data_IF_521893659478
#
_entry.id   IF_521893659478
#
_cell.length_a   1.000
_cell.length_b   1.000
_cell.length_c   1.000
_cell.angle_alpha   90.00
_cell.angle_beta   90.00
_cell.angle_gamma   90.00
#
_symmetry.space_group_name_H-M   'P 1'
#
loop_
_entity.id
_entity.type
_entity.pdbx_description
1 polymer ?
#
# COMPACT_ATOMS: atom_id res chain seq x y z
N UNK A 1 3.45 15.39 3.07
CA UNK A 1 3.34 13.67 3.88
C UNK A 1 4.28 13.13 2.62
N UNK A 2 4.80 11.63 3.23
CA UNK A 2 5.55 10.65 2.39
C UNK A 2 4.83 10.55 1.58
N UNK A 3 5.25 10.41 0.51
CA UNK A 3 4.26 9.94 -0.84
C UNK A 3 3.94 8.68 -0.36
N UNK A 4 3.11 7.78 -1.26
CA UNK A 4 2.38 6.55 -0.87
C UNK A 4 3.37 5.65 -1.43
N UNK A 5 4.38 6.18 -2.39
CA UNK A 5 5.54 4.76 -2.88
C UNK A 5 6.39 4.52 -1.48
N UNK A 6 6.84 5.56 -0.69
CA UNK A 6 7.35 5.23 0.92
C UNK A 6 6.55 4.62 1.71
N UNK A 7 5.23 4.99 2.00
CA UNK A 7 4.27 4.13 3.02
C UNK A 7 3.97 2.33 2.00
N UNK A 8 4.29 2.08 1.07
CA UNK A 8 4.25 0.76 0.50
C UNK A 8 5.54 0.20 1.01
N UNK A 9 6.53 0.78 0.49
CA UNK A 9 7.91 0.24 0.55
C UNK A 9 8.09 -0.05 2.38
N UNK A 10 7.67 0.83 3.20
CA UNK A 10 7.78 0.57 4.40
C UNK A 10 7.14 -0.68 4.26
N UNK A 11 5.77 -0.96 4.21
CA UNK A 11 4.80 -1.91 4.32
C UNK A 11 5.39 -3.21 4.42
N UNK A 12 6.08 -3.25 2.98
CA UNK A 12 7.00 -4.48 2.45
C UNK A 12 8.23 -4.68 3.12
N UNK A 13 8.85 -3.41 3.83
CA UNK A 13 10.42 -3.94 4.68
C UNK A 13 9.94 -4.23 5.96
N UNK A 14 8.65 -3.70 6.52
CA UNK A 14 7.92 -4.28 7.85
C UNK A 14 7.81 -6.07 7.69
N UNK A 15 6.79 -6.36 6.54
CA UNK A 15 6.62 -8.15 5.86
C UNK A 15 7.42 -8.37 5.66
N UNK A 16 8.99 -8.49 5.11
CA UNK A 16 9.89 -9.10 5.01
C UNK A 16 10.99 -9.56 6.59
N UNK A 17 10.30 -7.87 6.92
CA UNK A 17 11.29 -8.68 8.47
C UNK A 17 10.81 -9.87 9.08
N UNK A 18 11.15 -10.73 9.65
CA UNK A 18 10.47 -11.81 9.98
C UNK A 18 10.61 -11.02 11.76
N UNK A 19 9.61 -10.33 11.84
CA UNK A 19 9.81 -9.41 13.43
C UNK A 19 8.60 -9.79 13.96
N UNK A 20 8.18 -9.52 15.05
CA UNK A 20 6.59 -9.68 15.63
C UNK A 20 5.62 -9.12 14.84
N UNK A 21 5.82 -7.83 14.46
CA UNK A 21 4.64 -7.15 14.09
C UNK A 21 4.04 -8.23 12.72
N UNK A 22 5.60 -8.39 11.70
CA UNK A 22 5.23 -9.31 10.69
C UNK A 22 4.42 -10.91 10.96
N UNK A 23 4.79 -11.71 12.14
CA UNK A 23 4.61 -12.57 12.60
C UNK A 23 2.91 -12.49 13.03
N UNK A 24 2.36 -11.30 13.33
CA UNK A 24 1.28 -11.02 14.03
C UNK A 24 0.17 -11.06 12.77
N UNK A 25 0.34 -10.05 12.00
CA UNK A 25 -0.40 -9.89 10.84
C UNK A 25 -1.10 -10.95 9.60
N UNK A 26 -1.95 -11.00 10.16
CA UNK A 26 -3.07 -12.10 9.20
C UNK A 26 -3.47 -11.60 8.10
N UNK A 27 -4.32 -10.49 7.73
CA UNK A 27 -4.39 -9.91 6.57
C UNK A 27 -3.26 -9.00 6.17
N UNK A 28 -2.04 -9.44 5.32
CA UNK A 28 -0.99 -8.16 4.87
C UNK A 28 -1.98 -7.50 4.14
N UNK A 29 -3.02 -7.72 2.96
CA UNK A 29 -3.97 -7.12 1.72
C UNK A 29 -4.53 -5.77 2.92
N UNK A 30 -4.85 -5.89 4.17
CA UNK A 30 -5.56 -5.02 4.85
C UNK A 30 -4.45 -4.48 5.36
N UNK A 31 -3.59 -5.31 5.75
CA UNK A 31 -2.75 -3.81 6.96
C UNK A 31 -1.83 -2.97 5.72
N UNK A 32 -1.28 -3.24 4.12
CA UNK A 32 -0.99 -2.51 3.36
C UNK A 32 -2.22 -1.10 3.24
N UNK A 33 -3.30 -1.73 2.99
CA UNK A 33 -4.37 -0.77 2.76
C UNK A 33 -4.85 0.26 3.63
N UNK A 34 -4.26 -0.09 4.69
CA UNK A 34 -4.54 0.77 6.30
C UNK A 34 -3.49 1.31 6.08
N UNK A 35 -2.32 0.78 5.98
CA UNK A 35 -0.75 2.20 5.10
C UNK A 35 -1.12 3.59 4.52
N UNK A 36 -2.15 3.19 3.51
CA UNK A 36 -2.63 4.15 2.33
C UNK A 36 -4.32 5.04 3.12
N UNK A 37 -5.19 4.46 4.21
CA UNK A 37 -6.32 4.86 4.79
C UNK A 37 -6.18 6.48 5.12
N UNK A 38 -5.22 7.32 5.82
CA UNK A 38 -5.34 8.26 5.73
C UNK A 38 -5.46 9.22 4.91
N UNK A 39 -5.11 9.10 3.88
CA UNK A 39 -5.06 9.66 2.48
C UNK A 39 -6.17 9.68 1.74
N UNK A 40 -7.13 8.85 1.96
CA UNK A 40 -8.38 8.27 1.07
C UNK A 40 -9.37 9.15 1.66
N UNK A 41 -9.92 9.64 2.37
CA UNK A 41 -11.31 10.43 3.03
C UNK A 41 -10.53 11.70 2.82
N UNK A 42 -9.50 12.36 2.82
CA UNK A 42 -8.99 13.86 2.67
C UNK A 42 -8.75 14.26 1.49
N UNK A 43 -9.20 13.01 0.46
CA UNK A 43 -9.21 13.81 -1.11
C UNK A 43 -7.52 13.77 -1.43
N UNK A 44 -6.62 13.03 -0.79
CA UNK A 44 -5.44 13.30 -1.51
C UNK A 44 -5.25 11.81 -2.15
N UNK A 45 -5.59 10.82 -1.85
CA UNK A 45 -5.36 9.26 -2.85
C UNK A 45 -6.14 9.49 -3.85
N UNK A 46 -7.71 9.36 -3.55
CA UNK A 46 -8.93 9.63 -4.66
C UNK A 46 -9.24 10.91 -4.56
N UNK A 47 -9.34 11.18 -5.56
CA UNK A 47 -9.84 12.60 -6.22
C UNK A 47 -11.37 12.59 -6.39
N UNK A 48 -11.77 13.46 -6.62
CA UNK A 48 -13.07 13.83 -6.47
C UNK A 48 -14.08 13.43 -5.31
N UNK A 49 -14.02 13.13 -4.00
CA UNK A 49 -14.26 12.96 -2.49
C UNK A 49 -15.50 13.96 -2.63
N UNK A 50 -16.63 13.74 -2.74
CA UNK A 50 -18.14 14.90 -2.56
C UNK A 50 -17.97 15.29 -0.79
N UNK A 51 -17.55 14.84 0.11
CA UNK A 51 -17.45 15.15 2.20
C UNK A 51 -16.19 15.00 1.86
N UNK A 52 -15.36 15.48 1.64
CA UNK A 52 -13.47 14.99 2.37
C UNK A 52 -13.72 15.36 3.96
N UNK A 53 -13.35 14.51 4.69
CA UNK A 53 -12.68 14.73 5.77
C UNK A 53 -11.47 15.50 6.41
N UNK A 54 -11.65 16.50 7.45
CA UNK A 54 -10.48 17.24 7.32
C UNK A 54 -8.93 16.69 7.86
N UNK A 55 -8.33 16.77 7.56
CA UNK A 55 -6.68 16.47 7.48
C UNK A 55 -6.54 16.05 9.08
N UNK A 56 -7.07 16.40 9.88
CA UNK A 56 -6.67 16.39 11.38
C UNK A 56 -7.91 15.63 11.98
N UNK A 57 -8.51 15.16 11.22
CA UNK A 57 -9.52 14.09 11.42
C UNK A 57 -8.82 12.53 11.02
N UNK A 58 -8.73 12.66 9.99
CA UNK A 58 -8.13 11.54 9.32
C UNK A 58 -6.43 11.10 9.74
N UNK A 59 -5.85 12.28 9.79
CA UNK A 59 -4.22 11.96 10.70
C UNK A 59 -4.50 11.98 11.68
N UNK A 60 -5.43 12.11 12.68
CA UNK A 60 -5.27 12.66 14.20
C UNK A 60 -4.07 13.23 14.24
N UNK A 61 -4.16 14.56 13.92
CA UNK A 61 -3.23 15.55 14.02
C UNK A 61 -3.86 16.80 14.09
N UNK A 62 -2.72 17.96 15.12
CA UNK A 62 -3.23 19.57 15.12
C UNK A 62 -3.12 19.98 14.02
N UNK A 63 -4.13 21.11 13.87
CA UNK A 63 -4.05 22.18 12.67
C UNK A 63 -2.09 23.25 12.85
N UNK A 64 -1.12 22.55 12.08
CA UNK A 64 0.06 23.21 12.27
C UNK A 64 1.31 22.85 11.02
N UNK A 65 1.73 23.59 10.94
CA UNK A 65 2.18 24.12 9.31
C UNK A 65 2.85 22.43 8.98
N UNK A 66 3.51 21.75 9.94
CA UNK A 66 3.81 20.66 9.47
C UNK A 66 3.33 19.69 10.62
N UNK A 67 2.03 19.32 10.51
CA UNK A 67 1.33 18.42 11.34
C UNK A 67 2.38 16.97 12.12
N UNK A 68 2.09 16.67 13.24
CA UNK A 68 2.46 15.63 13.97
C UNK A 68 1.45 14.54 13.83
N UNK A 69 1.28 13.53 13.09
CA UNK A 69 -0.01 12.57 13.79
C UNK A 69 0.64 12.26 15.27
N UNK A 70 -0.81 11.99 16.26
CA UNK A 70 -1.02 11.71 17.47
C UNK A 70 -0.84 10.12 17.61
N UNK A 71 -0.02 9.05 16.55
CA UNK A 71 -0.37 7.91 16.67
C UNK A 71 -0.28 6.90 18.41
N UNK A 72 0.07 7.65 19.04
CA UNK A 72 -0.27 6.62 20.52
C UNK A 72 -1.68 7.01 20.83
N UNK A 73 -2.08 8.07 20.97
CA UNK A 73 -3.58 7.76 20.63
C UNK A 73 -4.48 7.42 19.68
N UNK A 74 -4.41 7.25 18.99
CA UNK A 74 -4.86 6.61 18.03
C UNK A 74 -4.48 4.81 18.13
N UNK A 75 -3.68 4.50 18.69
CA UNK A 75 -3.02 3.29 19.18
C UNK A 75 -4.54 2.94 20.58
N UNK A 76 -4.33 3.67 21.55
CA UNK A 76 -5.59 3.36 22.57
C UNK A 76 -6.73 3.38 22.30
N UNK A 77 -7.11 4.50 21.06
CA UNK A 77 -8.43 4.58 21.11
C UNK A 77 -9.23 3.34 20.15
N UNK A 78 -7.88 2.96 19.42
CA UNK A 78 -8.25 1.83 18.07
C UNK A 78 -7.55 0.52 18.04
N UNK A 79 -6.72 0.43 18.10
CA UNK A 79 -5.85 -0.74 18.30
C UNK A 79 -5.61 -1.52 18.77
N UNK A 80 -5.61 -1.24 20.22
CA UNK A 80 -5.47 -1.82 21.70
C UNK A 80 -7.00 -2.08 21.93
N UNK A 81 -8.10 -1.94 21.82
CA UNK A 81 -9.35 -2.43 21.79
C UNK A 81 -9.58 -3.08 21.38
N UNK A 82 -9.39 -3.14 19.84
CA UNK A 82 -9.39 -4.36 18.70
C UNK A 82 -8.60 -5.59 19.30
N UNK A 83 -6.98 -5.25 19.77
CA UNK A 83 -6.38 -6.28 20.03
C UNK A 83 -7.02 -7.12 21.32
N UNK A 84 -7.80 -6.54 22.11
CA UNK A 84 -8.15 -7.32 23.30
C UNK A 84 -9.50 -7.92 23.17
N UNK A 85 -10.04 -7.58 21.66
CA UNK A 85 -11.58 -8.37 21.38
C UNK A 85 -11.14 -9.31 20.48
N UNK A 86 -10.03 -9.32 19.54
CA UNK A 86 -10.01 -10.06 18.26
C UNK A 86 -9.68 -11.79 19.14
N UNK A 87 -10.30 -12.97 19.44
CA UNK A 87 -9.88 -14.10 19.62
C UNK A 87 -8.09 -14.29 18.99
N UNK A 88 -7.21 -15.02 19.97
CA UNK A 88 -5.94 -15.97 18.88
C UNK A 88 -6.78 -16.32 17.83
N UNK A 89 -6.75 -16.37 17.09
CA UNK A 89 -6.61 -16.94 15.70
C UNK A 89 -6.07 -18.02 14.98
N UNK A 90 -5.80 -19.44 15.89
CA UNK A 90 -4.91 -20.40 14.64
C UNK A 90 -5.71 -20.18 13.50
N UNK A 91 -6.67 -20.37 13.07
CA UNK A 91 -7.27 -20.57 12.19
C UNK A 91 -7.53 -19.78 10.96
N UNK A 92 -7.43 -18.55 11.39
CA UNK A 92 -7.48 -17.61 10.39
C UNK A 92 -6.44 -17.73 8.96
N UNK A 93 -6.74 -17.73 7.82
CA UNK A 93 -6.10 -17.85 6.68
C UNK A 93 -4.96 -17.16 6.33
N UNK A 94 -3.96 -16.63 6.51
CA UNK A 94 -3.00 -15.50 5.92
C UNK A 94 -3.37 -15.08 4.41
N UNK A 95 -3.82 -13.90 3.86
CA UNK A 95 -4.11 -12.97 2.93
C UNK A 95 -2.81 -12.19 2.79
N UNK A 96 -2.81 -12.93 1.38
CA UNK A 96 -1.36 -11.94 0.48
C UNK A 96 -1.93 -10.99 0.79
N UNK A 97 -0.53 -9.65 0.09
CA UNK A 97 -1.06 -8.13 -0.86
C UNK A 97 -0.79 -9.04 -2.42
N UNK A 98 -1.36 -7.90 -3.34
CA UNK A 98 -0.88 -8.34 -4.59
C UNK A 98 0.23 -8.17 -4.83
N UNK A 99 1.05 -8.52 -6.03
CA UNK A 99 2.08 -8.23 -6.84
C UNK A 99 2.28 -8.14 -8.09
N UNK A 100 3.04 -7.27 -8.16
CA UNK A 100 3.13 -7.04 -9.99
C UNK A 100 3.71 -7.78 -10.49
N UNK A 101 4.76 -8.42 -9.68
CA UNK A 101 6.14 -9.77 -10.44
C UNK A 101 4.86 -10.31 -10.48
N UNK A 102 3.93 -10.93 -9.52
CA UNK A 102 2.48 -11.97 -9.95
C UNK A 102 1.97 -12.05 -10.58
N UNK A 103 1.66 -10.87 -10.96
CA UNK A 103 0.55 -10.60 -11.97
C UNK A 103 1.18 -10.93 -13.39
N UNK A 104 2.53 -9.96 -13.56
CA UNK A 104 2.89 -10.54 -14.19
C UNK A 104 2.95 -11.88 -15.28
N UNK A 105 3.61 -12.53 -14.13
CA UNK A 105 3.82 -14.14 -14.29
C UNK A 105 2.63 -14.91 -14.51
N UNK A 106 1.56 -14.34 -14.34
CA UNK A 106 0.28 -15.15 -14.28
C UNK A 106 -0.39 -14.95 -15.80
N UNK A 107 0.22 -13.42 -16.34
CA UNK A 107 -0.23 -13.11 -17.60
C UNK A 107 0.48 -13.95 -18.14
N UNK A 108 2.16 -14.43 -18.34
CA UNK A 108 2.67 -15.13 -19.51
C UNK A 108 2.77 -16.28 -19.17
N UNK A 109 1.70 -17.20 -18.03
CA UNK A 109 1.65 -17.93 -17.94
C UNK A 109 0.18 -18.37 -19.08
N UNK A 110 -0.79 -17.60 -18.80
CA UNK A 110 -2.09 -17.54 -19.63
C UNK A 110 -1.75 -17.21 -20.74
N UNK A 111 -0.74 -16.53 -21.64
CA UNK A 111 -0.13 -16.42 -22.79
C UNK A 111 0.36 -17.34 -23.09
N UNK A 112 1.35 -18.73 -22.65
CA UNK A 112 1.75 -19.60 -23.01
C UNK A 112 0.71 -20.82 -23.37
N UNK A 113 0.19 -20.85 -22.28
CA UNK A 113 -1.28 -22.03 -22.38
C UNK A 113 -2.20 -21.67 -23.60
N UNK A 114 -2.11 -20.47 -23.80
CA UNK A 114 -2.87 -20.05 -24.68
C UNK A 114 -2.44 -20.52 -26.04
N UNK A 115 -0.79 -19.81 -26.40
CA UNK A 115 -0.55 -20.30 -27.26
C UNK A 115 -0.12 -22.11 -27.79
N UNK A 116 0.10 -22.62 -26.56
CA UNK A 116 -0.28 -24.28 -26.80
C UNK A 116 -1.89 -24.47 -27.37
N UNK A 117 -2.77 -24.08 -26.64
CA UNK A 117 -3.58 -24.40 -27.40
C UNK A 117 -4.17 -24.17 -28.73
N UNK A 118 -3.38 -22.58 -29.49
CA UNK A 118 -3.39 -22.88 -31.14
C UNK A 118 -2.60 -23.83 -31.68
N UNK A 119 -2.48 -24.91 -31.27
CA UNK A 119 -1.52 -26.09 -31.81
C UNK A 119 -0.61 -25.61 -32.98
N UNK A 120 0.08 -26.30 -33.16
CA UNK A 120 1.06 -26.23 -34.53
C UNK A 120 -0.20 -25.77 -35.46
N UNK A 121 0.30 -25.07 -36.60
CA UNK A 121 -1.01 -25.06 -37.21
C UNK A 121 -0.26 -25.89 -38.34
N UNK A 122 -1.21 -26.74 -38.93
CA UNK A 122 -0.88 -27.86 -39.80
C UNK A 122 -1.02 -26.87 -41.29
N UNK A 123 -0.76 -26.84 -41.70
CA UNK A 123 -0.22 -25.98 -42.81
C UNK A 123 -0.73 -26.90 -44.00
N UNK A 124 -1.95 -27.33 -43.56
CA UNK A 124 -2.29 -27.74 -45.26
C UNK A 124 -1.87 -27.30 -46.26
N UNK A 125 -1.26 -28.15 -47.44
CA UNK A 125 -0.07 -28.47 -48.27
C UNK A 125 -1.27 -27.37 -49.21
N UNK A 126 -0.40 -25.78 -49.84
CA UNK A 126 -0.54 -25.30 -50.47
C UNK A 126 0.75 -23.79 -50.26
N UNK A 127 1.70 -23.68 -51.08
CA UNK A 127 2.81 -23.83 -51.60
C UNK A 127 2.95 -22.01 -51.68
N UNK A 128 3.42 -21.36 -50.26
CA UNK A 128 4.35 -20.38 -50.91
C UNK A 128 4.98 -19.54 -49.83
N UNK A 129 6.08 -19.56 -49.62
CA UNK A 129 6.69 -18.21 -49.08
C UNK A 129 7.72 -18.95 -47.26
N UNK A 130 8.88 -19.19 -47.43
CA UNK A 130 9.53 -18.33 -46.28
C UNK A 130 9.76 -17.08 -45.49
N UNK A 131 8.99 -17.90 -44.11
CA UNK A 131 9.14 -16.40 -43.55
C UNK A 131 10.52 -16.56 -42.65
N UNK A 132 10.96 -15.19 -42.40
CA UNK A 132 12.47 -15.18 -42.14
C UNK A 132 12.38 -14.87 -40.59
N UNK A 133 12.81 -15.24 -39.15
CA UNK A 133 12.24 -15.08 -37.88
C UNK A 133 12.55 -13.36 -38.26
N UNK A 134 11.30 -12.95 -37.50
CA UNK A 134 11.29 -11.50 -36.90
C UNK A 134 11.84 -11.07 -35.88
N UNK A 135 13.54 -10.58 -35.82
CA UNK A 135 14.31 -10.22 -34.79
C UNK A 135 13.90 -8.33 -34.87
N UNK A 136 12.46 -8.22 -34.02
CA UNK A 136 12.17 -7.06 -33.27
C UNK A 136 10.72 -6.85 -32.67
N UNK A 137 10.43 -6.97 -31.51
CA UNK A 137 9.33 -7.20 -30.49
C UNK A 137 9.18 -5.50 -30.33
N UNK A 138 9.93 -4.78 -31.29
CA UNK A 138 9.24 -3.00 -30.81
C UNK A 138 7.74 -2.64 -31.30
N UNK A 139 6.65 -3.25 -31.61
CA UNK A 139 5.60 -2.87 -32.81
C UNK A 139 4.34 -3.53 -31.90
N UNK A 140 4.34 -4.22 -30.92
CA UNK A 140 2.82 -4.66 -30.47
C UNK A 140 2.68 -4.09 -29.15
N UNK A 141 2.04 -2.40 -29.49
CA UNK A 141 1.09 -1.76 -28.93
C UNK A 141 0.25 -0.95 -29.38
N UNK A 142 -1.19 -1.17 -29.72
CA UNK A 142 -2.21 -0.73 -30.01
C UNK A 142 -2.53 0.40 -28.85
N UNK A 143 -2.33 1.47 -28.72
CA UNK A 143 -2.98 2.91 -28.49
C UNK A 143 -4.25 2.52 -27.23
N UNK A 144 -4.01 2.82 -26.09
CA UNK A 144 -4.87 2.97 -25.02
C UNK A 144 -4.66 4.86 -24.79
N UNK A 145 -4.75 5.58 -25.84
CA UNK A 145 -4.78 7.07 -25.74
C UNK A 145 -6.30 7.33 -25.73
N UNK A 146 -6.66 8.42 -24.81
CA UNK A 146 -7.87 9.01 -25.30
C UNK A 146 -8.87 7.97 -24.55
N UNK A 147 -10.16 7.97 -23.44
CA UNK A 147 -10.88 7.80 -22.73
C UNK A 147 -11.11 7.34 -21.36
N UNK A 148 -11.47 8.60 -20.57
CA UNK A 148 -11.87 8.52 -19.64
C UNK A 148 -13.48 7.45 -19.75
N UNK A 149 -13.13 6.14 -19.69
CA UNK A 149 -13.99 5.64 -19.76
C UNK A 149 -14.71 5.12 -18.41
N UNK A 150 -15.50 5.00 -18.37
CA UNK A 150 -16.90 4.11 -17.16
C UNK A 150 -16.48 3.05 -16.87
N UNK A 151 -15.72 2.68 -15.96
CA UNK A 151 -15.60 1.15 -15.35
C UNK A 151 -16.31 0.57 -15.83
N UNK A 152 -16.89 -0.38 -16.79
CA UNK A 152 -17.87 -1.31 -17.42
C UNK A 152 -18.14 -1.82 -15.96
N UNK A 153 -19.03 -2.36 -15.74
CA UNK A 153 -19.84 -3.51 -14.82
C UNK A 153 -19.39 -5.04 -15.20
N UNK A 154 -19.23 -5.25 -15.91
CA UNK A 154 -18.49 -6.60 -16.44
C UNK A 154 -16.77 -6.29 -16.36
N UNK A 155 -16.23 -5.53 -16.12
CA UNK A 155 -14.57 -5.39 -15.20
C UNK A 155 -14.99 -5.58 -13.86
N UNK A 156 -16.03 -5.09 -12.85
CA UNK A 156 -15.99 -4.89 -11.25
C UNK A 156 -16.54 -6.66 -11.28
N UNK A 157 -17.28 -7.28 -12.36
CA UNK A 157 -18.22 -8.69 -12.14
C UNK A 157 -17.26 -9.68 -12.17
N UNK A 158 -16.18 -9.42 -12.81
CA UNK A 158 -14.90 -10.45 -13.12
C UNK A 158 -14.00 -10.41 -12.71
N UNK A 159 -13.78 -9.60 -11.43
CA UNK A 159 -12.81 -8.96 -9.77
C UNK A 159 -13.21 -9.96 -8.90
N UNK A 160 -14.27 -10.75 -8.88
CA UNK A 160 -15.14 -11.15 -7.71
C UNK A 160 -14.74 -12.57 -7.66
N UNK A 161 -13.70 -12.86 -7.53
CA UNK A 161 -13.27 -14.62 -7.38
C UNK A 161 -14.78 -15.11 -6.35
N UNK A 162 -15.34 -16.36 -6.71
CA UNK A 162 -15.80 -17.10 -5.54
C UNK A 162 -15.02 -17.42 -4.62
N UNK A 163 -15.17 -16.37 -3.05
CA UNK A 163 -14.75 -16.60 -1.94
C UNK A 163 -16.07 -17.21 -1.39
N UNK A 164 -15.88 -18.01 -0.01
CA UNK A 164 -16.35 -18.35 0.71
C UNK A 164 -16.78 -17.48 1.95
N UNK A 165 -18.15 -17.66 2.20
CA UNK A 165 -18.37 -15.99 2.84
C UNK A 165 -17.24 -15.53 3.82
N UNK A 166 -17.40 -14.77 4.19
CA UNK A 166 -15.69 -14.32 5.25
C UNK A 166 -16.46 -14.69 6.81
N UNK A 167 -15.58 -15.59 7.55
CA UNK A 167 -16.58 -15.13 8.86
C UNK A 167 -16.04 -14.18 9.59
N UNK A 168 -16.90 -13.73 10.96
CA UNK A 168 -16.56 -13.25 11.95
C UNK A 168 -15.47 -12.96 12.36
N UNK A 169 -14.69 -13.57 12.61
CA UNK A 169 -13.32 -14.12 13.49
C UNK A 169 -11.90 -13.53 12.27
N UNK A 170 -12.57 -14.10 11.25
CA UNK A 170 -11.84 -13.30 9.94
C UNK A 170 -12.17 -11.70 9.95
N UNK A 171 -13.11 -11.14 9.68
CA UNK A 171 -13.44 -9.69 9.40
C UNK A 171 -12.96 -9.12 10.32
N UNK A 172 -12.93 -9.28 11.76
CA UNK A 172 -12.54 -8.82 12.88
C UNK A 172 -10.85 -8.89 12.56
N UNK A 173 -9.82 -9.59 12.42
CA UNK A 173 -8.98 -9.86 12.18
C UNK A 173 -7.60 -8.65 11.55
N UNK A 174 -8.89 -8.75 10.13
CA UNK A 174 -9.16 -8.16 8.89
C UNK A 174 -9.42 -6.53 9.20
N UNK A 175 -9.96 -6.07 10.44
CA UNK A 175 -10.05 -5.36 10.84
C UNK A 175 -9.07 -4.46 11.83
N UNK A 176 -8.37 -5.34 12.39
CA UNK A 176 -7.40 -4.96 13.17
C UNK A 176 -5.89 -4.91 12.64
N UNK A 177 -6.00 -5.88 11.26
CA UNK A 177 -4.94 -5.90 10.38
C UNK A 177 -4.67 -4.19 9.43
N UNK A 178 -5.89 -3.48 8.98
CA UNK A 178 -6.29 -2.70 8.68
C UNK A 178 -6.03 -1.20 9.51
N UNK A 179 -6.33 -1.19 10.93
CA UNK A 179 -6.48 -0.45 11.96
C UNK A 179 -4.95 -0.02 11.95
N UNK A 180 -4.19 -1.35 12.22
CA UNK A 180 -2.88 -1.31 12.63
C UNK A 180 -1.96 -0.79 11.33
N UNK A 181 -2.40 -1.10 10.22
CA UNK A 181 -1.74 -0.56 9.09
C UNK A 181 -2.00 1.02 8.70
N UNK A 182 -3.16 1.70 9.25
CA UNK A 182 -3.41 2.92 9.71
C UNK A 182 -2.33 3.59 10.92
N UNK A 183 -2.50 3.14 12.03
CA UNK A 183 -1.76 3.10 13.21
C UNK A 183 0.19 3.60 12.38
N UNK A 184 0.47 2.54 11.16
CA UNK A 184 2.25 2.43 10.94
C UNK A 184 2.07 3.53 9.92
N UNK A 185 1.26 4.18 9.08
CA UNK A 185 1.02 5.21 8.77
C UNK A 185 1.54 6.81 9.28
N UNK A 186 0.57 6.73 10.39
CA UNK A 186 0.23 7.38 11.54
C UNK A 186 1.83 7.78 12.22
N UNK A 187 2.83 6.91 12.31
CA UNK A 187 3.61 6.74 13.10
C UNK A 187 4.75 7.22 11.93
N UNK A 188 4.92 6.45 10.93
CA UNK A 188 6.16 7.20 9.69
C UNK A 188 5.82 8.84 9.84
N UNK A 189 4.15 9.02 9.54
CA UNK A 189 4.53 10.36 9.87
C UNK A 189 5.05 11.69 10.52
N UNK A 190 4.50 11.16 11.60
CA UNK A 190 4.93 11.63 12.83
C UNK A 190 6.55 11.74 12.97
N UNK A 191 7.08 10.57 12.61
CA UNK A 191 8.49 10.40 12.41
C UNK A 191 9.16 11.17 11.43
N UNK A 192 8.50 11.21 10.19
CA UNK A 192 9.25 11.82 8.92
C UNK A 192 9.35 13.73 8.97
N UNK A 193 7.94 14.02 9.56
CA UNK A 193 8.04 15.45 9.84
C UNK A 193 8.11 16.04 11.40
N UNK A 194 8.78 15.20 11.90
CA UNK A 194 10.11 15.36 13.12
C UNK A 194 11.35 15.68 12.48
N UNK A 195 11.65 14.46 11.92
CA UNK A 195 12.66 14.58 11.38
C UNK A 195 13.29 15.95 10.76
N UNK A 196 11.94 15.97 9.67
CA UNK A 196 11.94 17.34 8.99
C UNK A 196 12.16 18.35 9.59
N UNK A 197 11.53 18.87 11.08
CA UNK A 197 11.46 19.84 11.68
C UNK A 197 12.66 19.74 12.27
N UNK A 198 13.91 18.55 12.87
CA UNK A 198 14.59 18.91 13.37
C UNK A 198 15.97 19.32 12.06
N UNK A 199 15.90 19.03 10.78
CA UNK A 199 16.74 19.63 9.71
C UNK A 199 16.53 21.05 9.97
N UNK A 200 15.73 21.35 9.25
CA UNK A 200 14.89 22.79 9.42
C UNK A 200 15.84 23.76 10.46
N UNK A 201 15.71 23.12 11.92
CA UNK A 201 16.33 23.31 13.14
C UNK A 201 17.98 23.63 13.09
N UNK A 202 18.32 22.90 12.89
CA UNK A 202 19.74 22.97 12.61
C UNK A 202 20.21 23.91 11.36
N UNK A 203 19.11 24.24 10.88
CA UNK A 203 19.87 25.38 9.17
C UNK A 203 19.19 26.50 9.56
N UNK A 204 18.16 26.93 10.85
CA UNK A 204 18.00 27.68 11.27
C UNK A 204 16.76 28.42 10.26
N UNK A 205 16.02 27.94 9.11
CA UNK A 205 14.95 28.07 8.53
C UNK A 205 13.75 27.96 8.63
N UNK A 206 12.97 28.38 8.66
CA UNK A 206 11.07 28.44 9.09
C UNK A 206 10.76 27.97 7.88
N UNK A 207 9.40 27.32 8.20
CA UNK A 207 8.52 26.41 6.98
C UNK A 207 7.54 27.58 6.84
N UNK A 208 7.74 27.32 5.47
CA UNK A 208 6.66 28.11 3.88
C UNK A 208 6.45 27.39 3.39
N UNK A 209 5.30 28.41 2.53
CA UNK A 209 5.00 27.48 1.29
C UNK A 209 6.26 27.03 -0.06
N UNK A 210 7.49 27.37 -0.11
CA UNK A 210 8.02 26.97 -0.66
C UNK A 210 8.78 26.15 -0.01
N UNK A 211 9.47 25.82 0.76
CA UNK A 211 9.85 24.90 1.89
C UNK A 211 8.83 23.89 1.71
N UNK A 212 7.18 23.60 2.14
CA UNK A 212 6.41 22.86 1.82
C UNK A 212 6.64 21.97 0.54
N UNK A 213 6.50 23.05 -0.63
CA UNK A 213 6.52 22.28 -2.05
C UNK A 213 8.19 21.40 -2.49
N UNK A 214 8.79 22.08 -1.87
CA UNK A 214 10.36 21.45 -1.79
C UNK A 214 10.68 19.84 -1.45
N UNK A 215 9.95 19.93 -0.01
CA UNK A 215 9.72 18.96 0.51
C UNK A 215 8.79 18.07 -0.03
N UNK A 216 7.88 18.43 -0.48
CA UNK A 216 7.65 17.13 -0.96
C UNK A 216 7.71 16.45 -2.37
N UNK A 217 8.67 17.78 -3.04
CA UNK A 217 9.20 17.40 -4.40
C UNK A 217 10.38 16.21 -4.39
N UNK A 218 10.91 16.40 -2.97
CA UNK A 218 12.27 15.65 -2.20
C UNK A 218 11.29 13.80 -2.00
N UNK A 219 10.37 14.04 -1.21
CA UNK A 219 9.54 12.73 -0.96
C UNK A 219 9.19 12.19 -2.06
N UNK A 220 8.51 13.02 -3.12
CA UNK A 220 8.75 12.68 -4.47
C UNK A 220 9.08 11.39 -4.94
N UNK A 221 10.56 12.15 -5.39
CA UNK A 221 12.24 12.15 -5.44
C UNK A 221 12.36 10.83 -5.15
N UNK A 222 12.46 10.42 -3.52
CA UNK A 222 13.09 9.53 -2.96
C UNK A 222 11.79 8.00 -2.91
N UNK A 223 10.75 8.86 -3.21
CA UNK A 223 9.53 7.04 -3.64
C UNK A 223 9.91 6.73 -4.72
N UNK A 224 10.42 7.21 -5.60
CA UNK A 224 10.80 6.75 -6.55
C UNK A 224 12.46 6.05 -7.20
N UNK A 225 12.68 6.38 -5.96
CA UNK A 225 14.15 5.01 -5.56
C UNK A 225 13.81 3.66 -5.31
N UNK A 226 12.70 3.29 -4.40
CA UNK A 226 12.34 2.46 -3.47
C UNK A 226 12.16 1.79 -4.73
N UNK A 227 12.50 0.18 -4.47
CA UNK A 227 11.90 -0.81 -5.21
C UNK A 227 10.67 -1.08 -4.50
N UNK A 228 9.56 -1.20 -5.40
CA UNK A 228 7.95 -1.70 -4.65
C UNK A 228 7.19 -2.70 -5.60
N UNK A 229 6.37 -3.53 -5.13
CA UNK A 229 5.93 -4.71 -5.39
C UNK A 229 4.49 -4.83 -5.55
N UNK A 230 4.25 -4.81 -4.62
CA UNK A 230 3.28 -5.06 -3.23
C UNK A 230 1.89 -4.04 -3.40
N UNK A 231 0.48 -4.22 -4.13
CA UNK A 231 -0.39 -3.52 -4.12
C UNK A 231 -1.95 -4.23 -2.73
N UNK A 232 -2.63 -3.27 -2.81
CA UNK A 232 -3.99 -3.68 -1.71
C UNK A 232 -4.83 -4.32 -3.00
N UNK A 233 -5.54 -5.66 -2.72
CA UNK A 233 -6.18 -6.53 -3.93
C UNK A 233 -7.90 -6.19 -3.48
N UNK A 234 -8.54 -5.66 -4.31
CA UNK A 234 -10.09 -5.81 -3.91
C UNK A 234 -10.41 -6.72 -3.52
N UNK A 235 -11.10 -7.50 -2.14
CA UNK A 235 -11.62 -8.94 -1.79
C UNK A 235 -12.95 -8.27 -0.97
N UNK A 236 -13.69 -9.13 -0.99
CA UNK A 236 -14.83 -8.65 -0.18
C UNK A 236 -14.67 -8.89 1.35
N UNK A 237 -13.67 -9.47 1.76
CA UNK A 237 -13.00 -9.23 2.92
C UNK A 237 -12.54 -7.72 3.24
N UNK A 238 -11.98 -7.25 2.71
CA UNK A 238 -11.08 -5.74 2.27
C UNK A 238 -12.34 -5.10 2.26
N UNK A 239 -13.03 -5.20 1.65
CA UNK A 239 -14.08 -3.91 1.48
C UNK A 239 -14.75 -4.04 2.91
N UNK A 240 -15.23 -5.26 3.48
CA UNK A 240 -15.90 -5.25 4.81
C UNK A 240 -15.14 -4.56 5.55
N UNK A 241 -13.77 -4.76 6.14
CA UNK A 241 -13.17 -4.31 6.73
C UNK A 241 -12.85 -2.93 6.56
N UNK A 242 -12.95 -2.33 5.30
CA UNK A 242 -12.93 -0.95 5.13
C UNK A 242 -13.97 -0.32 6.11
N UNK A 243 -15.49 -0.61 5.78
CA UNK A 243 -16.23 -0.35 6.20
C UNK A 243 -16.22 -0.16 7.90
N UNK A 244 -15.75 -1.40 8.42
CA UNK A 244 -15.38 -1.26 9.75
C UNK A 244 -14.47 -0.57 10.36
N UNK A 245 -13.58 -0.16 9.34
CA UNK A 245 -12.32 1.24 9.95
C UNK A 245 -13.13 2.04 10.93
N UNK A 246 -12.24 1.69 12.37
CA UNK A 246 -13.02 1.86 13.44
C UNK A 246 -13.06 3.81 14.06
N UNK A 247 -12.49 4.18 13.14
CA UNK A 247 -11.97 5.80 12.59
C UNK A 247 -13.10 6.45 12.32
N UNK A 248 -13.72 6.00 10.70
CA UNK A 248 -14.71 6.34 10.49
C UNK A 248 -14.68 5.38 9.00
N UNK A 249 -15.89 5.31 9.02
CA UNK A 249 -15.91 3.53 7.60
C UNK A 249 -15.94 4.67 6.13
N UNK A 250 -15.39 3.34 5.37
CA UNK A 250 -15.05 4.02 4.05
C UNK A 250 -15.63 2.92 3.24
N UNK A 251 -16.27 3.36 2.17
CA UNK A 251 -17.40 3.26 1.64
C UNK A 251 -16.67 2.14 0.50
N UNK A 252 -17.09 0.97 -0.59
CA UNK A 252 -17.14 0.44 -1.35
C UNK A 252 -16.09 1.12 -2.83
N UNK A 253 -16.77 2.13 -2.85
CA UNK A 253 -16.51 2.90 -4.25
C UNK A 253 -14.79 3.25 -4.05
N UNK A 254 -15.15 4.22 -3.02
CA UNK A 254 -13.84 4.42 -2.23
C UNK A 254 -12.70 3.81 -2.03
N UNK A 255 -12.81 2.51 -1.63
CA UNK A 255 -12.21 1.34 -1.49
C UNK A 255 -11.18 1.12 -2.65
N UNK A 256 -11.89 0.65 -3.79
CA UNK A 256 -11.78 0.31 -4.93
C UNK A 256 -10.98 1.08 -5.90
N UNK A 257 -11.24 2.43 -5.80
CA UNK A 257 -10.52 3.38 -6.18
C UNK A 257 -8.72 3.71 -5.42
N UNK A 258 -9.39 4.13 -4.38
CA UNK A 258 -7.60 3.74 -3.46
C UNK A 258 -6.99 2.06 -3.99
N UNK A 259 -7.64 1.81 -4.08
CA UNK A 259 -6.77 0.14 -4.80
C UNK A 259 -6.16 0.31 -6.00
N UNK A 260 -7.14 1.19 -7.09
CA UNK A 260 -6.42 1.39 -8.10
C UNK A 260 -5.64 2.42 -8.06
N UNK A 261 -5.37 3.39 -7.26
CA UNK A 261 -4.70 4.50 -7.55
C UNK A 261 -3.26 3.61 -6.57
N UNK A 262 -3.16 2.86 -6.02
CA UNK A 262 -2.15 1.93 -5.62
C UNK A 262 -1.45 1.33 -6.59
N UNK A 263 -2.63 0.59 -6.98
CA UNK A 263 -2.17 -0.42 -7.72
C UNK A 263 -0.93 0.74 -9.05
N UNK A 264 -1.88 1.31 -9.51
CA UNK A 264 -0.87 2.11 -10.53
C UNK A 264 0.48 2.65 -10.13
N UNK A 265 0.30 3.10 -9.00
CA UNK A 265 1.70 3.76 -8.21
C UNK A 265 2.89 2.84 -8.01
N UNK A 266 2.32 1.41 -7.81
CA UNK A 266 3.21 0.58 -7.57
C UNK A 266 3.48 0.44 -9.53
N UNK A 267 2.97 0.05 -10.21
CA UNK A 267 2.99 -0.71 -11.58
C UNK A 267 3.66 0.75 -12.53
N UNK A 268 3.15 2.07 -12.32
CA UNK A 268 4.44 3.25 -13.00
C UNK A 268 5.39 3.31 -11.78
N UNK A 269 5.80 2.66 -11.05
CA UNK A 269 6.89 2.92 -10.73
C UNK A 269 8.27 2.48 -11.57
N UNK A 270 8.23 3.35 -11.50
CA UNK A 270 9.92 3.12 -12.63
C UNK A 270 10.83 3.62 -11.63
N UNK A 271 12.18 2.54 -11.40
CA UNK A 271 13.28 2.98 -10.17
C UNK A 271 14.17 3.88 -11.24
N UNK A 272 14.72 4.97 -10.16
CA UNK A 272 15.70 6.61 -10.70
C UNK A 272 16.41 5.48 -11.13
N UNK A 273 17.12 5.53 -12.32
CA UNK A 273 18.78 5.25 -12.99
C UNK A 273 19.78 6.23 -13.03
N UNK A 274 19.45 7.27 -12.09
CA UNK A 274 20.41 8.22 -11.80
C UNK A 274 19.90 8.71 -10.18
N UNK A 275 21.40 8.72 -9.65
CA UNK A 275 21.45 9.50 -8.12
C UNK A 275 20.35 10.42 -7.96
N UNK A 276 19.20 10.61 -7.06
CA UNK A 276 18.15 11.65 -7.01
C UNK A 276 18.75 12.63 -6.99
N UNK A 277 18.03 14.11 -7.10
CA UNK A 277 18.75 15.81 -7.05
C UNK A 277 17.45 15.88 -6.43
N UNK A 278 18.22 15.63 -4.98
CA UNK A 278 16.78 16.59 -3.49
C UNK A 278 16.98 18.27 -3.83
N UNK A 279 16.14 19.04 -3.55
CA UNK A 279 16.40 20.06 -3.40
C UNK A 279 16.57 20.71 -1.86
N UNK A 280 16.34 20.24 -1.36
CA UNK A 280 16.09 20.45 -0.08
C UNK A 280 17.05 19.45 0.85
N UNK A 281 16.14 18.26 1.17
CA UNK A 281 16.93 17.41 2.06
C UNK A 281 18.15 16.82 1.06
N UNK A 282 18.64 15.56 1.68
CA UNK A 282 19.86 14.62 1.06
C UNK A 282 19.14 13.21 1.71
N UNK A 283 20.20 12.71 0.45
CA UNK A 283 19.85 10.88 0.37
C UNK A 283 20.59 10.18 1.87
N UNK A 284 21.32 10.83 2.94
CA UNK A 284 21.31 10.40 4.22
C UNK A 284 20.33 10.72 4.92
N UNK A 285 19.64 11.67 4.94
CA UNK A 285 18.09 11.92 5.83
C UNK A 285 17.05 11.20 5.53
N UNK A 286 17.36 10.75 3.88
CA UNK A 286 16.18 9.73 3.34
C UNK A 286 16.64 8.61 4.15
N UNK A 287 17.47 7.61 3.94
CA UNK A 287 17.76 6.94 4.49
C UNK A 287 17.61 6.24 5.26
N UNK A 288 18.54 7.40 6.85
CA UNK A 288 18.54 7.02 7.76
C UNK A 288 16.94 7.47 8.48
N UNK A 289 16.25 8.36 8.19
CA UNK A 289 14.94 8.49 8.63
C UNK A 289 13.95 6.78 7.95
N UNK A 290 14.00 6.38 7.08
CA UNK A 290 12.92 5.51 6.23
C UNK A 290 13.64 4.00 7.17
N UNK A 291 15.10 4.15 7.46
CA UNK A 291 15.16 3.23 8.76
C UNK A 291 14.70 2.96 10.04
N UNK A 292 15.04 4.17 10.44
CA UNK A 292 13.92 4.59 11.76
C UNK A 292 13.01 4.20 11.90
N UNK A 293 12.27 4.51 10.98
CA UNK A 293 10.80 4.51 10.62
C UNK A 293 10.44 2.90 10.71
N UNK A 294 10.88 2.15 9.86
CA UNK A 294 10.73 0.59 10.53
C UNK A 294 11.12 -0.09 11.25
N UNK A 295 12.29 0.46 11.66
CA UNK A 295 12.85 -0.43 13.75
C UNK A 295 11.57 -0.01 14.32
N UNK A 296 11.46 1.74 14.37
CA UNK A 296 10.14 2.05 15.34
C UNK A 296 8.78 2.02 15.34
N UNK A 297 8.37 0.85 14.80
CA UNK A 297 7.23 0.32 13.97
C UNK A 297 7.11 -0.35 14.60
N UNK A 298 8.55 -1.65 14.33
CA UNK A 298 8.32 -3.18 15.22
C UNK A 298 8.33 -2.97 16.86
N UNK A 299 9.51 -1.66 16.91
CA UNK A 299 9.76 -1.83 18.75
C UNK A 299 8.46 -1.05 19.16
N UNK A 300 7.93 -0.33 18.76
CA UNK A 300 6.73 -0.17 19.63
C UNK A 300 5.52 -0.98 19.48
N UNK A 301 5.88 -1.47 18.50
CA UNK A 301 4.14 -2.70 18.11
C UNK A 301 4.88 -3.53 19.27
N UNK A 302 6.11 -4.32 19.33
CA UNK A 302 6.41 -5.47 20.52
C UNK A 302 6.34 -4.49 21.83
N UNK A 303 7.00 -3.68 22.34
CA UNK A 303 6.57 -2.78 23.50
C UNK A 303 4.89 -2.50 24.17
N UNK A 304 4.33 -2.49 23.19
CA UNK A 304 2.93 -1.99 23.75
C UNK A 304 1.89 -3.34 23.39
N UNK A 305 2.23 -4.50 22.84
CA UNK A 305 2.15 -6.03 22.75
C UNK A 305 2.14 -6.44 24.32
N UNK A 306 3.80 -6.42 24.99
CA UNK A 306 3.77 -7.06 25.89
C UNK A 306 3.43 -5.81 27.13
N UNK A 307 2.69 -4.69 26.96
CA UNK A 307 2.23 -3.86 28.13
C UNK A 307 0.61 -4.32 28.39
N UNK A 308 0.31 -4.88 27.10
CA UNK A 308 -1.17 -5.54 27.21
C UNK A 308 -1.29 -7.17 27.46
N UNK A 309 0.21 -7.88 27.48
CA UNK A 309 -0.21 -9.49 28.28
C UNK A 309 -0.72 -9.89 27.06
N UNK A 310 -0.62 -9.63 25.98
CA UNK A 310 -1.41 -10.48 25.05
C UNK A 310 -0.42 -11.21 24.59
N UNK A 311 -0.38 -12.64 24.35
CA UNK A 311 0.42 -13.79 23.83
C UNK A 311 0.08 -13.51 22.26
N UNK A 312 1.39 -13.42 21.70
CA UNK A 312 1.25 -13.45 20.44
C UNK A 312 1.38 -15.08 19.59
N UNK A 313 0.20 -16.15 19.21
CA UNK A 313 0.67 -17.03 18.68
C UNK A 313 1.17 -16.69 16.86
N UNK A 314 2.58 -17.46 16.93
CA UNK A 314 2.68 -16.94 15.52
C UNK A 314 1.95 -17.02 14.44
N UNK A 315 1.88 -16.48 13.27
CA UNK A 315 1.30 -16.79 11.96
C UNK A 315 2.11 -18.35 11.45
N UNK A 316 1.58 -19.67 11.80
CA UNK A 316 2.56 -20.43 10.97
C UNK A 316 2.19 -20.43 9.66
N UNK A 317 3.41 -19.82 8.98
CA UNK A 317 3.79 -20.30 7.42
C UNK A 317 3.56 -22.07 7.04
N UNK A 318 2.36 -22.12 6.40
CA UNK A 318 2.22 -23.42 5.80
C UNK A 318 2.98 -23.13 4.20
#
# INVERSE_FOLDING_TARGET
>A
MPSWNIHIAQTEAVLERASSLARFIRDQNAFLFGNVVPDIMVGYMVPGIEEPLPYRVTHFANSEPIPKPREQEFWELYVAPLLQRVPACNECDVVPMGSIAAETASVVERVRAAEMRRGPEICCGCACAEVQPVSDVSGLLPALSSGVGVISSQLLSNMVMRVSPVNEVQLQCSVLDLTLGAWAHLLADKLWNLRVNEFLDVRGDRPNDQFRRKKQADFDMFGKTLHIDAFPQVTERLLQAAAHFPQYSIDGVHSIAAVGVAHETVRANELLQTEPNYCMLDARFFEQTFFEVVETTEQLFAERLNVLDVSVTPAVAS
#
